data_IF_838967495026
#
_entry.id   IF_838967495026
#
_cell.length_a   1.000
_cell.length_b   1.000
_cell.length_c   1.000
_cell.angle_alpha   90.00
_cell.angle_beta   90.00
_cell.angle_gamma   90.00
#
_symmetry.space_group_name_H-M   'P 1'
#
loop_
_entity.id
_entity.type
_entity.pdbx_description
1 polymer ?
#
# COMPACT_ATOMS: atom_id res chain seq x y z
N UNK A 1 35.92 0.53 1.06
CA UNK A 1 34.77 0.55 -0.19
C UNK A 1 33.46 0.42 0.34
N UNK A 2 33.43 -0.16 1.70
CA UNK A 2 31.91 -0.56 2.01
C UNK A 2 31.80 1.01 3.13
N UNK A 3 32.94 0.87 3.90
CA UNK A 3 32.78 2.78 4.75
C UNK A 3 31.82 3.94 3.67
N UNK A 4 32.40 3.81 2.49
CA UNK A 4 31.86 4.85 1.65
C UNK A 4 30.56 4.51 1.35
N UNK A 5 30.18 3.46 1.11
CA UNK A 5 28.46 2.88 0.61
C UNK A 5 27.46 3.15 2.32
N UNK A 6 28.30 2.61 2.93
CA UNK A 6 27.34 3.12 4.44
C UNK A 6 26.93 4.74 4.39
N UNK A 7 28.41 5.44 4.50
CA UNK A 7 28.07 6.97 4.82
C UNK A 7 26.90 7.02 3.72
N UNK A 8 26.82 6.95 2.78
CA UNK A 8 25.77 7.47 0.95
C UNK A 8 24.87 6.73 1.58
N UNK A 9 24.42 5.34 2.09
CA UNK A 9 23.44 5.24 2.63
C UNK A 9 22.84 5.93 3.83
N UNK A 10 23.68 6.26 4.66
CA UNK A 10 22.93 6.78 5.99
C UNK A 10 22.18 8.72 5.38
N UNK A 11 23.12 8.79 4.89
CA UNK A 11 22.65 10.44 3.79
C UNK A 11 21.19 9.99 3.40
N UNK A 12 20.94 9.18 2.26
CA UNK A 12 19.62 8.89 1.98
C UNK A 12 18.35 8.41 2.55
N UNK A 13 19.08 7.56 3.85
CA UNK A 13 17.88 7.45 4.51
C UNK A 13 17.59 8.54 5.33
N UNK A 14 18.25 9.53 6.15
CA UNK A 14 18.28 10.96 6.92
C UNK A 14 17.47 11.62 5.50
N UNK A 15 17.11 11.99 4.09
CA UNK A 15 16.51 12.33 3.33
C UNK A 15 14.99 11.83 3.29
N UNK A 16 15.29 10.58 3.06
CA UNK A 16 13.54 9.62 3.23
C UNK A 16 12.72 10.05 4.46
N UNK A 17 13.48 10.05 5.64
CA UNK A 17 12.84 10.65 7.18
C UNK A 17 12.64 11.99 7.09
N UNK A 18 12.85 12.61 6.36
CA UNK A 18 12.28 14.69 6.07
C UNK A 18 11.38 14.49 5.15
N UNK A 19 10.74 13.56 4.28
CA UNK A 19 9.89 13.70 3.85
C UNK A 19 8.93 12.55 3.97
N UNK A 20 9.34 11.55 4.36
CA UNK A 20 8.15 10.42 4.36
C UNK A 20 8.46 9.95 6.23
N UNK A 21 7.06 9.42 6.25
CA UNK A 21 6.76 8.92 7.38
C UNK A 21 7.15 7.29 7.88
N UNK A 22 8.02 7.52 8.91
CA UNK A 22 8.68 6.07 8.99
C UNK A 22 7.74 4.74 8.85
N UNK A 23 6.54 4.90 9.02
CA UNK A 23 5.46 3.73 7.95
C UNK A 23 5.62 3.47 6.67
N UNK A 24 5.50 4.73 5.95
CA UNK A 24 5.44 4.60 4.41
C UNK A 24 7.08 4.07 4.34
N UNK A 25 8.37 4.60 4.51
CA UNK A 25 9.07 4.26 4.44
C UNK A 25 9.27 2.53 4.64
N UNK A 26 8.84 2.33 5.61
CA UNK A 26 8.69 0.90 5.75
C UNK A 26 7.88 -0.57 5.28
N UNK A 27 6.34 0.37 4.40
CA UNK A 27 6.04 -0.28 3.95
C UNK A 27 6.01 -0.10 2.67
N UNK A 28 6.96 0.55 1.89
CA UNK A 28 7.92 0.60 0.34
C UNK A 28 8.47 -0.21 0.41
N UNK A 29 9.60 -0.77 1.80
CA UNK A 29 11.15 -0.94 1.72
C UNK A 29 10.49 -2.69 2.29
N UNK A 30 9.31 -2.86 2.71
CA UNK A 30 9.90 -4.27 3.71
C UNK A 30 7.37 -4.38 3.26
N UNK A 31 7.24 -4.04 2.02
CA UNK A 31 5.48 -4.79 1.89
C UNK A 31 4.98 -5.58 2.17
N UNK A 32 3.86 -5.95 2.53
CA UNK A 32 3.33 -6.98 3.19
C UNK A 32 2.05 -7.34 2.01
N UNK A 33 1.97 -8.40 2.51
CA UNK A 33 1.10 -9.42 1.21
C UNK A 33 0.97 -9.11 -0.43
N UNK A 34 2.51 -8.62 -0.67
CA UNK A 34 3.11 -8.61 -1.89
C UNK A 34 3.04 -10.08 -3.02
N UNK A 35 2.56 -10.19 -3.90
CA UNK A 35 1.93 -11.05 -5.35
C UNK A 35 0.54 -11.60 -5.21
N UNK A 36 0.52 -12.29 -6.08
CA UNK A 36 -1.05 -13.04 -6.50
C UNK A 36 -1.28 -14.26 -5.55
N UNK A 37 -2.17 -14.06 -5.39
CA UNK A 37 -3.21 -15.23 -4.19
C UNK A 37 -4.02 -16.33 -4.70
N UNK A 38 -3.12 -17.66 -4.72
CA UNK A 38 -3.89 -18.76 -5.68
C UNK A 38 -5.01 -19.40 -4.53
N UNK A 39 -6.59 -19.42 -5.48
CA UNK A 39 -7.81 -19.55 -4.69
C UNK A 39 -8.24 -18.52 -4.19
N UNK A 40 -7.97 -17.31 -4.42
CA UNK A 40 -8.70 -16.47 -3.90
C UNK A 40 -9.97 -15.90 -4.58
N UNK A 41 -10.74 -15.72 -3.85
CA UNK A 41 -12.34 -15.54 -3.91
C UNK A 41 -12.82 -14.23 -5.28
N UNK A 42 -12.39 -13.07 -5.11
CA UNK A 42 -12.09 -12.45 -5.78
C UNK A 42 -10.54 -11.80 -6.13
N UNK A 43 -10.80 -10.82 -7.40
CA UNK A 43 -9.62 -10.21 -7.92
C UNK A 43 -10.29 -8.51 -8.28
N UNK A 44 -9.21 -7.67 -8.14
CA UNK A 44 -9.54 -6.34 -8.70
C UNK A 44 -8.25 -5.84 -9.38
N UNK A 45 -8.59 -5.13 -10.37
CA UNK A 45 -7.51 -4.36 -11.12
C UNK A 45 -7.70 -3.18 -11.54
N UNK A 46 -6.78 -1.58 -11.13
CA UNK A 46 -7.15 -0.48 -11.72
C UNK A 46 -5.57 0.21 -12.23
N UNK A 47 -5.47 0.96 -13.39
CA UNK A 47 -4.62 1.32 -13.98
C UNK A 47 -4.92 2.68 -14.06
N UNK A 48 -3.65 3.82 -12.85
CA UNK A 48 -4.02 5.10 -12.88
C UNK A 48 -3.91 5.55 -13.90
N UNK A 49 -3.98 7.15 -13.30
CA UNK A 49 -3.86 8.27 -15.07
C UNK A 49 -2.25 8.31 -14.44
N UNK A 50 -1.55 7.29 -14.23
CA UNK A 50 -0.06 7.79 -14.27
C UNK A 50 0.55 6.67 -15.17
N UNK A 51 -0.38 5.94 -15.33
CA UNK A 51 -0.33 4.43 -16.38
C UNK A 51 0.32 2.98 -15.42
N UNK A 52 0.62 3.54 -14.13
CA UNK A 52 0.83 2.11 -12.92
C UNK A 52 -0.27 1.54 -12.47
N UNK A 53 -0.42 -0.10 -12.72
CA UNK A 53 -1.17 -0.91 -12.27
C UNK A 53 -1.46 -1.64 -10.93
N UNK A 54 -2.80 -1.37 -10.36
CA UNK A 54 -2.38 -2.26 -9.05
C UNK A 54 -3.56 -3.70 -8.95
N UNK A 55 -3.23 -4.31 -8.43
CA UNK A 55 -4.23 -5.50 -8.34
C UNK A 55 -4.19 -5.90 -7.26
N UNK A 56 -5.72 -6.66 -6.94
CA UNK A 56 -5.93 -6.94 -5.48
C UNK A 56 -6.82 -8.15 -5.41
N UNK A 57 -6.17 -9.48 -4.29
CA UNK A 57 -6.86 -10.76 -4.34
C UNK A 57 -6.70 -10.60 -3.00
N UNK A 58 -8.65 -11.11 -2.64
CA UNK A 58 -8.94 -11.25 -1.53
C UNK A 58 -9.59 -13.06 -1.43
N UNK A 59 -9.03 -13.64 -0.01
CA UNK A 59 -9.98 -14.86 0.43
C UNK A 59 -10.99 -14.58 1.37
N UNK A 60 -12.13 -14.99 1.05
CA UNK A 60 -12.88 -14.88 2.19
C UNK A 60 -13.78 -15.78 3.26
N UNK A 61 -13.88 -16.00 4.36
CA UNK A 61 -14.32 -17.08 4.81
C UNK A 61 -15.52 -16.81 6.12
N UNK A 62 -16.64 -16.76 5.86
CA UNK A 62 -17.85 -16.41 6.82
C UNK A 62 -17.74 -14.85 6.49
N UNK A 63 -17.72 -14.39 5.76
CA UNK A 63 -18.20 -12.64 5.60
C UNK A 63 -16.84 -11.87 5.80
N UNK A 64 -16.08 -12.80 6.27
CA UNK A 64 -14.35 -11.72 6.50
C UNK A 64 -13.53 -11.94 5.79
N UNK A 65 -12.75 -10.87 5.47
CA UNK A 65 -11.39 -11.21 4.47
C UNK A 65 -10.51 -11.79 5.72
N UNK A 66 -10.12 -12.90 5.07
CA UNK A 66 -9.01 -14.13 5.86
C UNK A 66 -7.81 -13.68 5.43
N UNK A 67 -7.56 -12.95 4.41
CA UNK A 67 -5.96 -12.91 3.46
C UNK A 67 -6.55 -11.93 2.17
N UNK A 68 -5.65 -11.21 2.11
CA UNK A 68 -5.18 -10.23 1.27
C UNK A 68 -4.10 -10.27 0.82
N UNK A 69 -4.02 -9.88 -0.84
CA UNK A 69 -2.79 -9.85 -1.07
C UNK A 69 -2.69 -8.66 -2.47
N UNK A 70 -1.31 -8.08 -2.82
CA UNK A 70 -1.48 -6.95 -3.70
C UNK A 70 -0.14 -7.31 -5.19
N UNK A 71 -0.29 -6.96 -5.91
CA UNK A 71 0.46 -6.52 -6.84
C UNK A 71 0.48 -4.73 -7.89
N UNK A 72 1.56 -4.23 -7.64
CA UNK A 72 2.26 -3.19 -8.38
C UNK A 72 3.66 -3.06 -8.82
N UNK A 73 3.24 -2.43 -10.40
CA UNK A 73 4.17 -1.55 -11.16
C UNK A 73 4.71 -0.39 -11.26
N UNK A 74 3.52 0.37 -9.96
CA UNK A 74 4.12 1.65 -9.34
C UNK A 74 5.01 1.83 -8.34
N UNK A 75 5.22 3.22 -8.12
CA UNK A 75 6.73 3.48 -7.10
C UNK A 75 6.33 3.16 -6.35
N UNK A 76 7.35 3.56 -5.19
CA UNK A 76 7.53 3.03 -3.74
C UNK A 76 6.30 3.64 -3.07
N UNK A 77 5.82 4.82 -3.15
CA UNK A 77 4.22 5.32 -2.75
C UNK A 77 3.36 4.08 -2.99
N UNK A 78 2.88 3.72 -4.31
CA UNK A 78 1.79 2.51 -4.75
C UNK A 78 2.42 1.51 -3.92
N UNK A 79 3.41 1.04 -3.82
CA UNK A 79 4.12 0.01 -3.13
C UNK A 79 3.66 0.04 -1.64
N UNK A 80 3.83 1.19 -0.60
CA UNK A 80 3.22 1.69 0.48
C UNK A 80 2.06 1.46 0.47
N UNK A 81 1.16 1.96 -0.34
CA UNK A 81 -0.47 2.30 -0.25
C UNK A 81 -1.24 0.63 -0.19
N UNK A 82 -0.46 -0.28 -1.47
CA UNK A 82 -1.29 -1.58 -1.26
C UNK A 82 -0.92 -2.30 -0.16
N UNK A 83 0.57 -2.47 0.04
CA UNK A 83 1.12 -2.93 1.45
C UNK A 83 0.18 -2.45 2.42
N UNK A 84 -0.26 -1.00 2.95
CA UNK A 84 -1.56 -0.86 3.81
C UNK A 84 -2.90 -1.16 3.68
N UNK A 85 -3.52 -0.85 3.01
CA UNK A 85 -4.47 -1.48 2.33
C UNK A 85 -5.12 -2.65 2.34
N UNK A 86 -4.13 -3.53 1.94
CA UNK A 86 -4.12 -4.94 2.51
C UNK A 86 -4.01 -5.45 3.35
N UNK A 87 -2.97 -4.57 4.40
CA UNK A 87 -3.45 -4.68 6.23
C UNK A 87 -4.63 -4.30 6.71
N UNK A 88 -5.71 -3.25 6.16
CA UNK A 88 -6.41 -2.55 7.07
C UNK A 88 -7.20 -3.63 6.37
N UNK A 89 -7.74 -4.32 5.31
CA UNK A 89 -8.57 -5.34 4.78
C UNK A 89 -8.72 -6.62 5.25
N UNK A 90 -7.40 -6.96 5.93
CA UNK A 90 -7.48 -8.13 6.57
C UNK A 90 -7.92 -8.36 7.97
N UNK A 91 -9.00 -9.46 7.94
CA UNK A 91 -9.69 -9.50 9.57
C UNK A 91 -10.66 -8.66 9.56
N UNK A 92 -11.20 -7.67 8.55
CA UNK A 92 -12.42 -7.58 8.66
C UNK A 92 -13.43 -7.84 7.56
N UNK A 93 -14.88 -7.80 8.18
CA UNK A 93 -16.12 -7.89 7.43
C UNK A 93 -16.03 -7.49 6.38
N UNK A 94 -16.64 -7.77 5.27
CA UNK A 94 -17.11 -7.31 3.62
C UNK A 94 -17.36 -5.77 3.50
N UNK A 95 -18.26 -5.67 4.40
CA UNK A 95 -19.23 -4.03 4.76
C UNK A 95 -18.38 -3.42 5.38
N UNK A 96 -17.42 -3.63 6.09
CA UNK A 96 -15.90 -2.74 6.74
C UNK A 96 -15.14 -2.68 5.73
N UNK A 97 -14.42 -3.53 4.58
CA UNK A 97 -14.10 -3.34 3.78
C UNK A 97 -14.23 -2.56 2.94
N UNK A 98 -15.57 -2.06 2.32
CA UNK A 98 -15.98 -1.42 1.37
C UNK A 98 -16.15 -0.09 1.94
N UNK A 99 -16.05 0.52 3.22
CA UNK A 99 -15.72 1.60 3.78
C UNK A 99 -14.53 2.12 3.63
N UNK A 100 -13.44 1.52 3.41
CA UNK A 100 -11.89 1.70 3.73
C UNK A 100 -11.61 2.79 2.37
N UNK A 101 -11.71 4.13 2.60
CA UNK A 101 -11.10 5.34 1.82
C UNK A 101 -10.24 5.38 1.67
N UNK A 102 -9.68 6.45 0.76
CA UNK A 102 -8.06 6.70 0.59
C UNK A 102 -7.73 7.48 1.74
N UNK A 103 -8.70 8.25 2.40
CA UNK A 103 -8.00 8.72 3.87
C UNK A 103 -8.09 8.19 5.36
N UNK A 104 -8.22 6.71 5.14
CA UNK A 104 -8.14 6.18 5.85
C UNK A 104 -6.49 5.14 5.34
N UNK A 105 -6.29 4.89 4.19
CA UNK A 105 -4.90 4.62 4.10
C UNK A 105 -3.73 5.53 4.24
N UNK A 106 -4.07 6.45 4.08
CA UNK A 106 -3.24 8.17 4.24
C UNK A 106 -2.98 7.79 5.81
N UNK A 107 -4.37 8.15 6.44
CA UNK A 107 -4.09 7.98 8.38
C UNK A 107 -3.00 7.33 8.35
N UNK A 108 -3.38 5.73 7.90
CA UNK A 108 -2.62 4.55 8.43
C UNK A 108 -1.04 4.61 8.18
N UNK A 109 -1.09 5.53 6.92
CA UNK A 109 0.31 5.42 6.86
C UNK A 109 1.37 7.00 7.66
N UNK A 110 0.53 7.53 8.43
CA UNK A 110 0.81 8.77 8.76
C UNK A 110 0.75 10.31 7.39
N UNK A 111 0.18 9.78 6.86
CA UNK A 111 0.33 10.84 5.78
C UNK A 111 1.57 10.55 4.47
N UNK A 112 1.13 11.17 3.49
CA UNK A 112 1.88 11.88 2.33
C UNK A 112 2.10 13.17 1.88
N UNK A 113 3.10 13.31 1.31
CA UNK A 113 3.53 14.62 -0.05
C UNK A 113 2.14 14.90 -0.52
N UNK A 114 2.00 15.87 -0.59
CA UNK A 114 0.66 16.34 -1.04
C UNK A 114 0.40 16.15 -2.53
N UNK A 115 1.67 15.74 -3.35
CA UNK A 115 1.66 15.50 -4.61
C UNK A 115 1.55 13.70 -4.85
N UNK A 116 1.46 12.92 -3.77
CA UNK A 116 1.27 11.82 -3.98
C UNK A 116 0.02 10.96 -3.23
N UNK A 117 -0.80 11.59 -2.52
CA UNK A 117 -2.06 11.35 -1.41
C UNK A 117 -2.70 10.82 -2.93
N UNK A 118 -2.48 11.49 -4.29
CA UNK A 118 -3.32 10.32 -5.20
C UNK A 118 -2.88 9.48 -5.54
N UNK A 119 -2.20 8.35 -5.33
CA UNK A 119 -1.79 7.37 -5.40
C UNK A 119 -2.02 6.23 -4.58
N UNK A 120 -2.50 6.75 -3.35
CA UNK A 120 -3.58 5.54 -2.90
C UNK A 120 -4.79 5.38 -3.54
N UNK A 121 -4.83 3.98 -3.27
CA UNK A 121 -6.24 3.78 -4.18
C UNK A 121 -7.73 4.56 -3.36
N UNK A 122 -8.49 4.95 -4.50
CA UNK A 122 -9.58 5.61 -3.89
C UNK A 122 -10.56 4.29 -3.56
N UNK A 123 -11.71 4.11 -2.58
CA UNK A 123 -12.62 3.80 -2.12
C UNK A 123 -13.41 4.59 -2.53
N UNK A 124 -14.84 4.07 -2.54
CA UNK A 124 -16.29 4.55 -2.86
C UNK A 124 -16.56 5.88 -2.47
N UNK A 125 -16.06 5.71 -1.22
CA UNK A 125 -16.66 7.28 -0.45
C UNK A 125 -15.93 8.88 -0.62
N UNK A 126 -14.46 8.18 -1.96
CA UNK A 126 -13.69 9.40 -2.14
C UNK A 126 -14.83 10.09 -3.40
N UNK A 127 -15.23 10.07 -3.55
CA UNK A 127 -16.62 11.42 -4.70
C UNK A 127 -17.12 11.89 -4.20
#
# INVERSE_FOLDING_TARGET
>A
MDDALAGLQEEIDAQMKQIYTEIVIDHALNPRNVGTLPGADARAGFTGPCGDTMEVWIKVMEGRVERASFWTDGCGTSIACGSMVTELARGRMIPECLEIGQQDVLDALGDLPEGEQALCPAGRNDA
#
